data_IF_896200954697
#
_entry.id   IF_896200954697
#
_cell.length_a   1.000
_cell.length_b   1.000
_cell.length_c   1.000
_cell.angle_alpha   90.00
_cell.angle_beta   90.00
_cell.angle_gamma   90.00
#
_symmetry.space_group_name_H-M   'P 1'
#
loop_
_entity.id
_entity.type
_entity.pdbx_description
1 polymer ?
#
# COMPACT_ATOMS: atom_id res chain seq x y z
N UNK A 1 11.35 20.39 -26.80
CA UNK A 1 11.84 19.22 -25.44
C UNK A 1 12.73 18.10 -25.47
N UNK A 2 11.41 17.09 -25.85
CA UNK A 2 12.10 15.78 -25.96
C UNK A 2 13.46 15.81 -26.87
N UNK A 3 13.55 16.25 -28.04
CA UNK A 3 14.60 16.45 -29.48
C UNK A 3 16.00 17.23 -28.59
N UNK A 4 15.55 18.32 -27.70
CA UNK A 4 16.38 19.18 -27.32
C UNK A 4 17.05 18.46 -26.04
N UNK A 5 16.18 18.16 -24.75
CA UNK A 5 16.96 17.14 -23.62
C UNK A 5 16.96 15.68 -24.03
N UNK A 6 16.46 14.65 -24.95
CA UNK A 6 17.01 13.46 -25.59
C UNK A 6 17.08 12.48 -24.47
N UNK A 7 15.94 12.51 -23.73
CA UNK A 7 16.14 12.20 -22.12
C UNK A 7 15.68 10.36 -22.66
N UNK A 8 17.01 9.79 -22.16
CA UNK A 8 16.57 8.17 -22.28
C UNK A 8 15.49 7.32 -21.39
N UNK A 9 14.51 7.89 -20.42
CA UNK A 9 13.19 7.74 -19.76
C UNK A 9 12.17 9.27 -19.45
N UNK A 10 10.95 9.40 -19.24
CA UNK A 10 10.08 10.06 -19.22
C UNK A 10 9.23 9.85 -18.07
N UNK A 11 8.97 10.18 -16.69
CA UNK A 11 8.20 9.86 -15.88
C UNK A 11 7.40 11.91 -15.66
N UNK A 12 6.39 11.48 -15.74
CA UNK A 12 5.25 12.15 -15.70
C UNK A 12 3.97 11.88 -14.14
N UNK A 13 3.31 12.69 -13.95
CA UNK A 13 2.49 12.83 -12.53
C UNK A 13 1.54 13.29 -13.13
N UNK A 14 0.58 14.44 -11.87
CA UNK A 14 -0.47 15.13 -12.08
C UNK A 14 -1.69 14.73 -12.36
N UNK A 15 -2.03 13.49 -13.05
CA UNK A 15 -3.49 13.13 -13.44
C UNK A 15 -4.21 11.73 -12.49
N UNK A 16 -3.18 11.56 -11.71
CA UNK A 16 -3.63 10.28 -10.50
C UNK A 16 -3.40 9.03 -11.66
N UNK A 17 -3.10 8.99 -12.90
CA UNK A 17 -3.85 7.84 -13.56
C UNK A 17 -2.61 7.35 -14.13
N UNK A 18 -2.00 5.87 -14.06
CA UNK A 18 -1.13 5.47 -14.17
C UNK A 18 -1.46 5.52 -16.35
N UNK A 19 -0.34 6.12 -17.15
CA UNK A 19 -0.15 5.79 -18.22
C UNK A 19 1.40 5.65 -18.92
N UNK A 20 1.21 4.71 -20.02
CA UNK A 20 2.67 4.22 -20.62
C UNK A 20 2.48 4.93 -22.19
N UNK A 21 2.96 5.63 -22.85
CA UNK A 21 3.60 6.56 -23.90
C UNK A 21 4.78 6.16 -24.55
N UNK A 22 5.00 5.87 -25.71
CA UNK A 22 6.02 5.45 -26.58
C UNK A 22 6.68 7.08 -27.45
N UNK A 23 7.27 7.50 -27.40
CA UNK A 23 7.53 8.80 -28.30
C UNK A 23 8.99 8.22 -29.26
N UNK A 24 8.89 8.74 -30.59
CA UNK A 24 9.39 8.34 -31.51
C UNK A 24 10.45 9.62 -31.42
N UNK A 25 11.89 9.47 -31.12
CA UNK A 25 12.63 10.82 -30.53
C UNK A 25 14.28 10.42 -31.90
N UNK A 26 14.46 11.40 -32.93
CA UNK A 26 15.32 11.30 -34.06
C UNK A 26 15.58 9.71 -34.11
N UNK A 27 14.80 8.66 -34.42
CA UNK A 27 15.03 7.54 -34.90
C UNK A 27 15.43 6.85 -33.65
N UNK A 28 14.80 7.04 -32.28
CA UNK A 28 15.11 6.45 -30.67
C UNK A 28 13.74 6.31 -30.60
N UNK A 29 13.35 5.05 -29.60
CA UNK A 29 12.16 5.34 -28.81
C UNK A 29 12.34 5.64 -27.45
N UNK A 30 11.72 6.61 -27.25
CA UNK A 30 11.99 6.80 -25.62
C UNK A 30 10.57 6.75 -25.27
N UNK A 31 10.43 5.96 -23.55
CA UNK A 31 9.54 5.88 -22.96
C UNK A 31 8.79 7.08 -22.54
N UNK A 32 7.60 7.34 -22.18
CA UNK A 32 6.98 8.04 -20.71
C UNK A 32 6.59 7.43 -19.80
N UNK A 33 6.39 7.76 -18.64
CA UNK A 33 5.49 6.94 -17.67
C UNK A 33 5.23 7.90 -17.15
N UNK A 34 3.21 7.64 -16.79
CA UNK A 34 2.90 9.16 -15.64
C UNK A 34 2.28 8.00 -14.79
N UNK A 35 3.35 8.55 -13.54
CA UNK A 35 3.44 7.35 -12.31
C UNK A 35 1.77 7.86 -11.53
N UNK A 36 0.79 7.41 -11.04
CA UNK A 36 -0.27 7.03 -10.81
C UNK A 36 -0.57 7.45 -8.91
N UNK A 37 -1.01 7.47 -8.93
CA UNK A 37 -1.84 8.25 -6.74
C UNK A 37 -1.30 6.90 -6.48
N UNK A 38 -0.49 7.03 -5.43
CA UNK A 38 -0.33 5.85 -4.22
C UNK A 38 -1.56 5.55 -3.49
N UNK A 39 -3.03 6.52 -3.74
CA UNK A 39 -3.43 6.78 -2.44
C UNK A 39 -5.05 6.33 -2.91
N UNK A 40 -6.07 5.44 -2.19
CA UNK A 40 -6.95 5.13 -2.49
C UNK A 40 -8.25 6.14 -2.73
N UNK A 41 -7.82 7.03 -1.95
CA UNK A 41 -8.70 8.40 -1.73
C UNK A 41 -8.84 9.18 -3.41
N UNK A 42 -8.00 8.44 -4.55
CA UNK A 42 -7.79 9.16 -5.61
C UNK A 42 -8.09 8.30 -6.45
N UNK A 43 -7.79 6.78 -6.06
CA UNK A 43 -8.11 5.84 -7.25
C UNK A 43 -8.45 4.72 -6.52
N UNK A 44 -8.98 4.03 -7.04
CA UNK A 44 -9.83 2.48 -5.99
C UNK A 44 -9.16 1.44 -6.33
N UNK A 45 -7.48 1.28 -7.09
CA UNK A 45 -6.59 0.43 -7.35
C UNK A 45 -5.45 1.21 -7.86
N UNK A 46 -5.32 1.77 -6.17
CA UNK A 46 -3.37 2.60 -6.40
C UNK A 46 -2.40 1.93 -6.73
N UNK A 47 -0.86 2.43 -7.44
CA UNK A 47 -0.30 1.95 -7.73
C UNK A 47 1.06 2.71 -7.01
N UNK A 48 2.19 2.17 -6.79
CA UNK A 48 3.58 2.89 -6.97
C UNK A 48 4.50 2.05 -8.01
N UNK A 49 5.34 3.01 -8.52
CA UNK A 49 6.04 2.60 -9.30
C UNK A 49 7.93 2.08 -8.50
N UNK A 50 8.22 1.26 -8.88
CA UNK A 50 9.30 1.25 -8.35
C UNK A 50 10.26 0.73 -9.84
N UNK A 51 11.13 1.98 -9.61
CA UNK A 51 12.51 2.41 -10.79
C UNK A 51 14.10 1.60 -10.41
N UNK A 52 14.43 1.09 -11.46
CA UNK A 52 16.25 0.83 -10.57
C UNK A 52 16.32 1.22 -12.37
N UNK A 53 17.58 1.97 -12.02
CA UNK A 53 18.74 2.74 -12.83
C UNK A 53 20.03 2.56 -12.69
N UNK A 54 20.16 2.13 -14.46
CA UNK A 54 21.76 2.15 -14.32
C UNK A 54 22.81 2.96 -15.48
N UNK A 55 23.76 3.14 -15.38
CA UNK A 55 24.78 3.71 -16.12
C UNK A 55 24.26 3.85 -18.20
N UNK A 56 23.61 2.41 -18.16
CA UNK A 56 22.90 2.38 -19.53
C UNK A 56 21.58 1.77 -19.42
N UNK A 57 20.96 1.39 -18.61
CA UNK A 57 19.89 0.73 -18.94
C UNK A 57 19.25 1.49 -17.71
N UNK A 58 17.59 1.01 -17.59
CA UNK A 58 16.80 1.50 -16.95
C UNK A 58 15.73 -0.09 -16.45
N UNK A 59 14.78 0.04 -15.57
CA UNK A 59 13.54 -1.15 -15.50
C UNK A 59 12.38 -0.10 -14.37
N UNK A 60 11.02 -0.28 -14.94
CA UNK A 60 10.51 0.01 -14.09
C UNK A 60 9.46 -0.90 -14.53
N UNK A 61 9.17 -1.35 -12.84
CA UNK A 61 7.44 -2.13 -12.42
C UNK A 61 6.69 -1.67 -11.62
N UNK A 62 5.44 -1.73 -12.00
CA UNK A 62 4.23 -1.59 -11.30
C UNK A 62 3.49 -2.45 -10.47
N UNK A 63 4.03 -1.73 -9.10
CA UNK A 63 3.14 -2.52 -8.03
C UNK A 63 1.81 -2.30 -7.52
N UNK A 64 1.23 -3.14 -7.12
CA UNK A 64 -0.17 -2.83 -6.78
C UNK A 64 -0.21 -2.93 -5.18
N UNK A 65 -0.99 -1.71 -5.08
CA UNK A 65 -1.22 -1.76 -3.13
C UNK A 65 -2.43 -2.55 -3.40
N UNK A 66 -2.41 -3.38 -1.68
CA UNK A 66 -3.82 -4.22 -1.28
C UNK A 66 -4.60 -3.40 -1.69
N UNK A 67 -5.87 -4.16 -1.81
CA UNK A 67 -7.44 -3.58 -2.40
C UNK A 67 -8.28 -3.37 -0.55
N UNK A 68 -8.37 -2.21 -1.05
CA UNK A 68 -9.25 -0.99 0.44
C UNK A 68 -9.58 -2.09 1.14
N UNK A 69 -10.76 -3.04 0.81
CA UNK A 69 -11.38 -4.05 1.11
C UNK A 69 -10.84 -4.83 1.94
N UNK A 70 -9.59 -5.56 1.33
CA UNK A 70 -8.39 -6.19 2.08
C UNK A 70 -8.10 -5.75 3.69
N UNK A 71 -7.87 -4.44 3.35
CA UNK A 71 -7.23 -3.49 4.41
C UNK A 71 -8.19 -3.25 5.39
N UNK A 72 -9.40 -3.42 5.29
CA UNK A 72 -10.67 -2.72 6.46
C UNK A 72 -10.62 -4.40 6.86
N UNK A 73 -10.77 -5.56 6.00
CA UNK A 73 -11.15 -6.37 6.24
C UNK A 73 -10.37 -7.34 7.63
N UNK A 74 -8.70 -7.27 7.23
CA UNK A 74 -7.99 -7.38 8.41
C UNK A 74 -8.25 -6.68 9.26
N UNK A 75 -8.45 -5.20 9.54
CA UNK A 75 -8.33 -4.26 10.56
C UNK A 75 -9.40 -4.80 11.51
N UNK A 76 -10.63 -5.06 10.91
CA UNK A 76 -11.80 -5.20 11.55
C UNK A 76 -11.72 -7.22 12.18
N UNK A 77 -11.29 -7.87 11.43
CA UNK A 77 -10.63 -9.13 11.32
C UNK A 77 -9.54 -9.02 13.74
N UNK A 78 -8.25 -8.60 13.38
CA UNK A 78 -7.51 -8.03 14.41
C UNK A 78 -8.74 -7.15 15.45
N UNK A 79 -9.26 -6.48 15.21
CA UNK A 79 -10.19 -5.64 16.01
C UNK A 79 -10.82 -6.55 16.79
N UNK A 80 -11.54 -7.36 16.05
CA UNK A 80 -12.21 -8.46 17.18
C UNK A 80 -11.51 -9.78 17.92
N UNK A 81 -10.42 -10.03 17.36
CA UNK A 81 -9.88 -10.74 18.29
C UNK A 81 -8.97 -10.02 19.30
N UNK A 82 -8.93 -8.74 19.32
CA UNK A 82 -7.86 -7.89 20.37
C UNK A 82 -9.61 -7.76 21.30
N UNK A 83 -10.37 -7.22 21.45
CA UNK A 83 -12.18 -7.27 22.00
C UNK A 83 -11.64 -8.68 22.30
N UNK A 84 -11.97 -10.18 21.60
CA UNK A 84 -12.32 -11.29 22.31
C UNK A 84 -11.00 -11.54 23.70
N UNK A 85 -9.61 -11.27 23.03
CA UNK A 85 -8.86 -11.37 23.80
C UNK A 85 -9.15 -10.82 25.33
N UNK A 86 -9.64 -9.31 25.20
CA UNK A 86 -9.61 -8.75 26.16
C UNK A 86 -10.72 -9.48 27.42
N UNK A 87 -11.96 -9.54 26.35
CA UNK A 87 -12.92 -9.88 27.11
C UNK A 87 -12.67 -11.36 27.81
N UNK A 88 -12.38 -12.33 27.03
CA UNK A 88 -11.47 -13.10 27.93
C UNK A 88 -10.84 -12.95 29.29
N UNK A 89 -9.73 -12.12 29.17
CA UNK A 89 -8.69 -12.11 30.07
C UNK A 89 -9.39 -10.62 31.34
N UNK A 90 -10.74 -10.57 30.88
CA UNK A 90 -11.21 -9.70 32.00
C UNK A 90 -11.90 -11.06 32.97
N UNK A 91 -12.67 -11.90 31.83
CA UNK A 91 -13.49 -12.81 32.54
C UNK A 91 -12.46 -13.20 33.91
N UNK A 92 -11.38 -13.68 33.16
CA UNK A 92 -10.43 -15.12 33.97
C UNK A 92 -10.39 -13.94 35.35
N UNK A 93 -9.83 -12.71 35.12
CA UNK A 93 -9.51 -11.81 36.16
C UNK A 93 -10.67 -12.00 36.96
N UNK A 94 -11.99 -11.88 36.71
CA UNK A 94 -13.21 -11.72 37.31
C UNK A 94 -12.67 -12.92 38.43
N UNK A 95 -13.28 -14.31 37.79
CA UNK A 95 -13.09 -15.30 38.53
C UNK A 95 -11.82 -15.65 39.52
N UNK A 96 -10.71 -15.12 38.87
CA UNK A 96 -9.57 -15.17 39.88
C UNK A 96 -10.23 -14.75 41.07
N UNK A 97 -10.54 -13.01 40.88
CA UNK A 97 -10.98 -12.68 42.34
C UNK A 97 -12.11 -13.05 42.96
N UNK A 98 -13.24 -13.87 42.48
CA UNK A 98 -14.12 -14.26 43.16
C UNK A 98 -13.82 -15.63 43.74
N UNK A 99 -12.96 -16.42 43.14
CA UNK A 99 -12.24 -17.94 43.61
C UNK A 99 -11.60 -17.20 45.17
N UNK A 100 -10.88 -16.24 45.01
CA UNK A 100 -9.75 -15.86 46.21
C UNK A 100 -11.14 -14.90 47.43
N UNK A 101 -12.29 -14.34 47.17
CA UNK A 101 -12.98 -13.85 47.92
C UNK A 101 -13.87 -14.49 48.78
N UNK A 102 -14.24 -16.08 48.24
CA UNK A 102 -15.03 -17.17 48.49
C UNK A 102 -13.95 -17.71 49.67
N UNK A 103 -12.59 -17.93 49.37
CA UNK A 103 -11.86 -18.85 50.32
C UNK A 103 -11.52 -17.68 51.84
N UNK A 104 -11.93 -16.33 51.56
CA UNK A 104 -11.75 -15.41 52.81
C UNK A 104 -12.52 -15.81 53.74
N UNK A 105 -14.10 -16.37 53.26
CA UNK A 105 -14.93 -16.05 53.59
C UNK A 105 -15.77 -17.30 54.77
N UNK A 106 -15.08 -18.42 53.86
CA UNK A 106 -14.87 -19.99 54.48
C UNK A 106 -13.79 -20.34 55.80
#
# INVERSE_FOLDING_TARGET
LLEELSPRLVLSGHTHHGCHIKHLNKGSEVHEYTIASFSWRNKKSPTFSMLSVSSNNYSIYKCHMPQERTVFAMYTVAALFLIAWMVKKRLRSQGIIYTKVSRYID
#
